data_IF_003810091644
#
_entry.id   IF_003810091644
#
_cell.length_a   1.000
_cell.length_b   1.000
_cell.length_c   1.000
_cell.angle_alpha   90.00
_cell.angle_beta   90.00
_cell.angle_gamma   90.00
#
_symmetry.space_group_name_H-M   'P 1'
#
loop_
_entity.id
_entity.type
_entity.pdbx_description
1 polymer ?
#
# COMPACT_ATOMS: atom_id res chain seq x y z
N UNK A 1 -17.94 22.80 10.76
CA UNK A 1 -16.66 23.56 9.86
C UNK A 1 -15.56 23.56 10.41
N UNK A 2 -15.39 24.37 11.73
CA UNK A 2 -13.69 23.87 12.86
C UNK A 2 -13.67 22.50 12.64
N UNK A 3 -13.88 21.22 12.22
CA UNK A 3 -13.53 19.96 12.25
C UNK A 3 -12.76 19.53 11.06
N UNK A 4 -12.86 20.31 9.64
CA UNK A 4 -12.04 19.98 8.85
C UNK A 4 -10.67 21.24 8.81
N UNK A 5 -11.17 22.12 9.30
CA UNK A 5 -9.95 22.85 9.60
C UNK A 5 -8.97 22.29 10.60
N UNK A 6 -9.96 21.92 12.24
CA UNK A 6 -8.30 21.20 13.09
C UNK A 6 -7.93 19.66 12.88
N UNK A 7 -9.02 19.20 11.39
CA UNK A 7 -8.13 17.95 10.79
C UNK A 7 -7.07 18.56 9.73
N UNK A 8 -6.89 18.78 8.89
CA UNK A 8 -5.84 19.97 8.38
C UNK A 8 -5.02 20.64 9.06
N UNK A 9 -5.20 20.93 10.04
CA UNK A 9 -4.00 21.66 10.99
C UNK A 9 -3.31 20.48 11.75
N UNK A 10 -3.90 19.05 12.02
CA UNK A 10 -3.41 18.27 13.07
C UNK A 10 -2.66 17.37 12.09
N UNK A 11 -3.70 17.30 10.87
CA UNK A 11 -2.12 16.71 9.47
C UNK A 11 -0.97 17.32 9.22
N UNK A 12 -0.95 18.78 9.40
CA UNK A 12 0.08 19.42 9.05
C UNK A 12 1.20 19.63 10.22
N UNK A 13 0.58 19.76 11.20
CA UNK A 13 1.63 19.30 12.25
C UNK A 13 2.33 18.10 12.53
N UNK A 14 1.71 16.98 12.13
CA UNK A 14 2.11 15.96 11.90
C UNK A 14 3.23 15.41 10.85
N UNK A 15 2.98 16.04 9.73
CA UNK A 15 4.09 16.45 8.69
C UNK A 15 5.13 17.34 8.95
N UNK A 16 4.85 18.58 9.88
CA UNK A 16 5.96 19.12 10.12
C UNK A 16 6.89 18.81 11.08
N UNK A 17 6.35 18.04 12.02
CA UNK A 17 6.85 17.49 13.13
C UNK A 17 7.88 15.62 12.68
N UNK A 18 7.36 15.18 11.28
CA UNK A 18 8.15 13.91 10.83
C UNK A 18 9.02 14.75 9.83
N UNK A 19 9.33 15.52 8.98
CA UNK A 19 10.12 16.53 8.34
C UNK A 19 10.93 16.96 9.31
N UNK A 20 10.97 17.21 10.55
CA UNK A 20 12.13 17.54 11.31
C UNK A 20 13.20 16.42 11.94
N UNK A 21 12.34 15.35 11.52
CA UNK A 21 13.53 13.85 11.87
C UNK A 21 13.80 13.47 10.69
N UNK A 22 15.47 13.74 11.47
CA UNK A 22 16.84 13.19 9.71
C UNK A 22 16.87 11.85 9.66
N UNK A 23 16.19 10.92 10.64
CA UNK A 23 15.90 9.58 10.28
C UNK A 23 14.60 9.70 9.60
N UNK A 24 13.81 10.32 8.79
CA UNK A 24 12.47 10.06 7.94
C UNK A 24 12.60 10.45 6.54
N UNK A 25 12.72 9.72 6.15
CA UNK A 25 13.13 9.94 4.89
C UNK A 25 11.88 9.87 4.14
N UNK A 26 10.77 10.90 3.62
CA UNK A 26 9.50 11.22 3.04
C UNK A 26 8.31 10.78 4.21
N UNK A 27 8.51 12.08 4.96
CA UNK A 27 7.30 12.01 6.42
C UNK A 27 5.92 11.90 5.45
N UNK A 28 5.74 12.41 4.22
CA UNK A 28 4.48 12.58 3.38
C UNK A 28 3.76 11.30 2.53
N UNK A 29 4.86 9.87 3.09
CA UNK A 29 4.07 8.64 2.54
C UNK A 29 3.93 8.20 4.02
N UNK A 30 4.15 8.73 5.72
CA UNK A 30 3.86 7.76 6.69
C UNK A 30 2.36 8.44 7.11
N UNK A 31 1.59 9.50 6.64
CA UNK A 31 0.22 9.81 7.25
C UNK A 31 -0.50 8.50 6.51
N UNK A 32 -0.24 7.86 5.30
CA UNK A 32 -0.99 6.76 4.55
C UNK A 32 -0.85 5.91 4.88
N UNK A 33 -1.35 5.20 5.89
CA UNK A 33 -0.86 3.82 6.50
C UNK A 33 -2.45 2.80 6.00
N UNK A 34 -2.42 2.33 4.63
CA UNK A 34 -3.37 0.90 4.58
C UNK A 34 -2.66 -0.42 4.79
N UNK A 35 -1.72 -0.48 5.92
CA UNK A 35 -1.72 -1.54 6.60
C UNK A 35 -2.40 -1.84 7.60
N UNK A 36 -3.43 -2.65 7.09
CA UNK A 36 -4.40 -3.56 8.17
C UNK A 36 -3.69 -4.36 9.30
N UNK A 37 -2.58 -4.31 9.55
CA UNK A 37 -1.54 -4.85 10.23
C UNK A 37 -1.06 -4.54 11.63
N UNK A 38 -1.68 -3.79 12.98
CA UNK A 38 -0.65 -3.54 14.08
C UNK A 38 0.47 -5.04 14.13
N UNK A 39 1.58 -4.71 13.77
CA UNK A 39 2.49 -5.79 13.95
C UNK A 39 2.86 -5.76 15.48
N UNK A 40 2.05 -6.69 16.50
CA UNK A 40 2.14 -6.23 17.75
C UNK A 40 3.42 -7.35 18.50
N UNK A 41 3.88 -6.61 19.63
CA UNK A 41 5.05 -7.25 20.38
C UNK A 41 4.87 -8.93 20.24
N UNK A 42 3.71 -9.46 20.56
CA UNK A 42 3.30 -10.75 20.47
C UNK A 42 3.75 -11.33 19.28
N UNK A 43 3.54 -10.82 18.09
CA UNK A 43 4.09 -11.20 17.19
C UNK A 43 5.55 -11.97 17.00
N UNK A 44 6.33 -11.41 17.72
CA UNK A 44 7.69 -11.64 17.71
C UNK A 44 8.42 -12.41 19.33
N UNK A 45 7.44 -11.86 20.01
CA UNK A 45 7.61 -12.91 21.35
C UNK A 45 8.59 -14.50 21.24
N UNK A 46 7.44 -15.28 20.14
CA UNK A 46 7.87 -16.34 20.09
C UNK A 46 9.86 -16.73 19.49
N UNK A 47 10.22 -15.62 18.96
CA UNK A 47 11.61 -15.41 18.51
C UNK A 47 12.58 -15.24 19.51
N UNK A 48 12.28 -14.12 19.96
CA UNK A 48 13.47 -14.02 21.14
C UNK A 48 14.01 -14.90 22.75
N UNK A 49 13.00 -15.72 22.78
CA UNK A 49 13.03 -16.61 23.64
C UNK A 49 13.27 -18.48 22.63
N UNK A 50 13.11 -18.35 21.54
CA UNK A 50 13.32 -19.63 21.07
C UNK A 50 15.12 -20.23 20.15
N UNK A 51 15.45 -19.45 20.10
CA UNK A 51 16.70 -19.58 19.21
C UNK A 51 18.14 -19.17 19.84
N UNK A 52 19.00 -21.10 20.03
CA UNK A 52 20.04 -20.42 20.47
C UNK A 52 21.25 -20.06 19.24
N UNK A 53 21.06 -18.50 19.64
CA UNK A 53 22.30 -18.31 18.35
C UNK A 53 23.78 -18.76 19.00
N UNK A 54 24.79 -19.37 17.56
CA UNK A 54 25.23 -19.84 17.93
C UNK A 54 26.82 -18.58 17.65
N UNK A 55 26.28 -17.63 17.14
CA UNK A 55 27.24 -16.52 16.83
C UNK A 55 26.90 -14.88 17.42
N UNK A 56 27.37 -14.78 18.31
CA UNK A 56 26.86 -13.81 19.23
C UNK A 56 26.62 -12.51 18.93
N UNK A 57 27.35 -12.29 17.84
CA UNK A 57 27.48 -10.69 16.93
C UNK A 57 26.29 -10.91 16.04
N UNK A 58 25.29 -11.55 15.05
CA UNK A 58 24.53 -12.25 14.35
C UNK A 58 23.53 -11.94 15.00
N UNK A 59 23.40 -13.28 16.49
CA UNK A 59 22.25 -12.20 17.43
C UNK A 59 21.80 -11.37 18.34
N UNK A 60 23.27 -10.33 17.90
CA UNK A 60 23.08 -8.99 18.53
C UNK A 60 22.96 -7.86 17.74
N UNK A 61 23.40 -8.05 16.28
CA UNK A 61 22.77 -7.85 14.82
C UNK A 61 21.16 -7.45 15.04
N UNK A 62 20.58 -8.99 14.64
CA UNK A 62 19.18 -8.85 14.97
C UNK A 62 18.28 -8.88 15.67
N UNK A 63 18.37 -8.70 16.88
CA UNK A 63 18.30 -8.12 18.00
C UNK A 63 17.90 -6.68 18.05
N UNK A 64 19.34 -6.29 18.10
CA UNK A 64 19.34 -5.10 17.68
C UNK A 64 18.39 -4.34 16.25
N UNK A 65 18.42 -5.02 15.07
CA UNK A 65 17.29 -4.43 14.28
C UNK A 65 15.65 -4.80 14.36
N UNK A 66 15.46 -5.83 14.67
CA UNK A 66 13.98 -6.19 15.36
C UNK A 66 13.68 -4.76 16.55
N UNK A 67 14.65 -4.74 16.95
CA UNK A 67 14.50 -3.58 18.25
C UNK A 67 14.08 -2.58 17.54
N UNK A 68 14.95 -1.89 16.33
CA UNK A 68 15.20 -0.91 15.82
C UNK A 68 13.42 -0.66 14.97
N UNK A 69 13.69 -1.96 14.18
CA UNK A 69 12.21 -1.95 13.37
C UNK A 69 10.97 -2.13 14.09
N UNK A 70 11.00 -2.58 15.02
CA UNK A 70 9.75 -2.53 16.01
C UNK A 70 9.80 -0.88 16.38
N UNK A 71 10.65 -0.34 17.04
CA UNK A 71 10.54 0.94 17.64
C UNK A 71 10.13 2.01 16.30
N UNK A 72 10.83 1.18 15.24
CA UNK A 72 10.54 2.65 13.66
C UNK A 72 8.96 1.83 13.51
N UNK A 73 8.36 0.75 13.16
CA UNK A 73 7.02 0.49 12.77
C UNK A 73 5.89 0.40 13.69
N UNK A 74 6.45 0.67 15.20
CA UNK A 74 5.37 1.03 16.18
C UNK A 74 5.14 2.91 16.22
N UNK A 75 5.92 3.64 16.27
CA UNK A 75 6.23 4.84 15.88
C UNK A 75 5.37 4.98 14.31
N UNK A 76 5.54 4.58 13.35
CA UNK A 76 5.17 4.75 12.02
C UNK A 76 3.61 4.53 11.93
N UNK A 77 3.25 2.97 12.11
CA UNK A 77 2.50 2.68 12.70
C UNK A 77 1.67 3.46 13.28
N UNK A 78 2.16 3.70 14.65
CA UNK A 78 1.30 4.52 15.22
C UNK A 78 0.95 6.15 14.94
N UNK A 79 0.77 6.61 13.67
CA UNK A 79 1.55 8.08 13.19
C UNK A 79 0.12 7.64 11.95
N UNK A 80 -0.16 6.80 11.00
CA UNK A 80 -0.77 6.36 10.67
C UNK A 80 -2.22 6.09 11.25
N UNK A 81 -1.93 5.49 12.25
CA UNK A 81 -3.09 5.34 12.90
C UNK A 81 -3.62 5.84 13.54
N UNK A 82 -3.44 7.58 14.24
CA UNK A 82 -3.57 8.51 14.47
C UNK A 82 -4.22 9.57 13.43
N UNK A 83 -3.31 9.25 12.08
CA UNK A 83 -4.26 10.25 11.05
C UNK A 83 -5.50 9.43 10.45
N UNK A 84 -5.31 7.95 10.46
CA UNK A 84 -6.66 7.60 10.36
C UNK A 84 -7.76 8.10 11.37
N UNK A 85 -7.48 8.14 12.63
CA UNK A 85 -8.81 8.43 13.84
C UNK A 85 -8.74 9.36 13.50
N UNK A 86 -8.40 10.53 13.37
CA UNK A 86 -8.32 12.00 13.07
C UNK A 86 -9.21 12.39 11.78
N UNK A 87 -9.25 11.42 11.01
CA UNK A 87 -10.10 11.41 9.51
C UNK A 87 -11.13 10.78 10.11
N UNK A 88 -11.69 9.64 10.36
CA UNK A 88 -12.99 9.22 11.14
C UNK A 88 -13.01 10.01 12.09
N UNK A 89 -13.04 10.68 13.04
CA UNK A 89 -13.51 11.66 13.85
C UNK A 89 -14.34 13.03 13.13
N UNK A 90 -13.64 13.35 12.38
CA UNK A 90 -13.85 14.30 11.51
C UNK A 90 -14.79 14.07 10.18
N UNK A 91 -14.72 12.71 10.01
CA UNK A 91 -16.28 12.34 8.71
C UNK A 91 -17.24 12.43 9.70
N UNK A 92 -17.06 11.45 11.29
CA UNK A 92 -17.80 10.86 12.20
C UNK A 92 -18.35 12.66 12.61
N UNK A 93 -17.97 13.75 12.74
CA UNK A 93 -18.54 14.91 13.29
C UNK A 93 -19.34 15.74 12.31
N UNK A 94 -18.82 15.84 11.03
CA UNK A 94 -19.20 16.23 10.07
C UNK A 94 -20.88 15.78 9.32
N UNK A 95 -20.69 14.71 9.74
CA UNK A 95 -21.94 13.72 9.16
C UNK A 95 -22.94 13.69 10.61
N UNK A 96 -22.24 13.62 11.63
CA UNK A 96 -23.62 13.63 12.91
C UNK A 96 -24.19 14.89 12.89
N UNK A 97 -23.25 16.21 12.42
CA UNK A 97 -24.27 17.06 12.28
C UNK A 97 -25.12 17.15 11.30
N UNK A 98 -24.69 16.98 9.89
CA UNK A 98 -25.63 16.72 8.63
C UNK A 98 -26.99 16.10 8.82
N UNK A 99 -26.30 14.68 9.54
CA UNK A 99 -28.17 14.06 9.53
C UNK A 99 -28.74 14.85 10.83
N UNK A 100 -28.00 15.74 11.99
CA UNK A 100 -29.29 16.54 12.90
C UNK A 100 -30.37 17.11 12.29
N UNK A 101 -29.63 17.60 10.65
CA UNK A 101 -30.58 19.10 10.28
C UNK A 101 -31.52 18.65 9.61
N UNK A 102 -32.06 19.27 9.16
CA UNK A 102 -33.74 18.93 8.34
C UNK A 102 -32.88 19.44 6.70
N UNK A 103 -33.69 18.81 5.97
CA UNK A 103 -33.47 19.09 4.45
C UNK A 103 -33.29 20.33 3.55
N UNK A 104 -33.48 20.82 4.04
CA UNK A 104 -33.56 22.53 3.73
C UNK A 104 -31.42 23.24 4.20
N UNK A 105 -31.82 22.78 5.42
CA UNK A 105 -30.47 23.34 5.92
C UNK A 105 -29.43 21.81 5.67
N UNK A 106 -29.40 20.82 5.71
CA UNK A 106 -28.44 20.09 4.68
C UNK A 106 -27.50 20.64 3.90
N UNK A 107 -28.76 20.94 2.44
CA UNK A 107 -27.99 21.81 1.59
C UNK A 107 -27.49 22.95 1.96
N UNK A 108 -27.77 23.80 2.46
CA UNK A 108 -26.88 24.92 3.08
C UNK A 108 -25.72 24.32 3.78
N UNK A 109 -25.55 23.43 4.47
CA UNK A 109 -24.44 22.90 5.53
C UNK A 109 -23.16 22.42 4.24
N UNK A 110 -23.70 21.60 3.55
CA UNK A 110 -22.63 21.26 2.50
C UNK A 110 -22.41 21.96 1.83
N UNK A 111 -23.51 22.99 1.29
CA UNK A 111 -22.38 24.45 0.34
C UNK A 111 -21.43 25.05 1.24
N UNK A 112 -21.68 25.31 2.93
CA UNK A 112 -20.66 25.81 3.86
C UNK A 112 -19.27 24.85 4.04
N UNK A 113 -19.39 23.54 3.91
CA UNK A 113 -18.39 22.48 3.56
C UNK A 113 -17.76 22.87 2.83
N UNK A 114 -18.00 23.11 1.46
CA UNK A 114 -17.37 23.00 -0.10
C UNK A 114 -16.85 24.63 -0.40
N UNK A 115 -17.29 25.34 0.25
CA UNK A 115 -16.56 26.37 0.75
C UNK A 115 -15.37 25.99 1.09
N UNK A 116 -15.77 25.77 2.62
CA UNK A 116 -14.38 25.44 3.21
C UNK A 116 -13.46 24.66 2.52
N UNK A 117 -13.85 23.71 2.49
CA UNK A 117 -12.31 22.19 1.56
C UNK A 117 -12.00 24.44 0.69
N UNK A 118 -12.54 24.48 -0.95
CA UNK A 118 -12.03 25.08 -1.79
C UNK A 118 -11.13 26.30 -0.91
N UNK A 119 -12.05 27.22 0.50
CA UNK A 119 -11.15 27.76 0.98
C UNK A 119 -9.56 27.01 1.81
N UNK A 120 -9.48 25.50 2.45
CA UNK A 120 -8.26 25.39 2.68
C UNK A 120 -7.49 24.90 1.54
N UNK A 121 -7.92 24.46 0.28
CA UNK A 121 -6.73 24.05 -0.70
C UNK A 121 -6.46 24.99 -1.45
N UNK A 122 -6.62 26.36 -0.95
CA UNK A 122 -5.92 27.79 -1.76
C UNK A 122 -5.12 28.19 -0.57
N UNK A 123 -5.65 28.25 1.00
CA UNK A 123 -5.13 29.03 1.43
C UNK A 123 -4.14 28.26 2.56
N UNK A 124 -4.50 26.69 2.98
CA UNK A 124 -4.02 26.44 3.98
C UNK A 124 -2.33 25.64 3.83
N UNK A 125 -1.74 26.33 4.94
CA UNK A 125 -0.24 25.49 4.56
C UNK A 125 0.12 24.09 4.14
N UNK A 126 -0.60 23.12 4.51
CA UNK A 126 -1.05 21.62 4.02
C UNK A 126 -1.04 21.88 2.97
N UNK A 127 -1.98 22.92 1.98
CA UNK A 127 -2.48 22.54 0.52
C UNK A 127 -1.22 22.27 -0.53
N UNK A 128 0.06 23.08 -0.06
CA UNK A 128 1.48 22.93 -0.53
C UNK A 128 2.30 21.75 -0.61
N UNK A 129 1.54 20.66 0.05
CA UNK A 129 2.46 19.51 0.74
C UNK A 129 1.66 18.62 -0.74
N UNK A 130 3.18 17.62 -0.82
CA UNK A 130 2.38 16.47 -2.41
C UNK A 130 1.42 15.40 -0.85
N UNK A 131 1.31 15.18 0.45
CA UNK A 131 -0.04 14.72 1.21
C UNK A 131 -1.07 15.28 0.67
N UNK A 132 -1.66 16.66 0.96
CA UNK A 132 -2.99 17.23 0.57
C UNK A 132 -3.43 16.66 -0.82
N UNK A 133 -2.77 16.23 -1.74
CA UNK A 133 -3.58 15.97 -3.27
C UNK A 133 -3.94 14.34 -3.20
N UNK A 134 -2.87 14.00 -2.43
CA UNK A 134 -2.86 12.03 -2.74
C UNK A 134 -3.40 11.88 -1.64
N UNK A 135 -3.38 12.65 -0.45
CA UNK A 135 -3.98 11.39 0.80
C UNK A 135 -5.20 12.36 1.78
N UNK A 136 -5.41 13.89 1.39
CA UNK A 136 -6.54 14.34 2.57
C UNK A 136 -7.41 14.81 1.36
N UNK A 137 -7.33 15.10 0.00
CA UNK A 137 -7.97 15.44 -0.63
C UNK A 137 -8.99 14.09 -0.95
N UNK A 138 -8.26 12.39 -1.74
CA UNK A 138 -9.56 11.72 -1.65
C UNK A 138 -9.73 10.75 -0.58
N UNK A 139 -8.83 10.87 0.71
CA UNK A 139 -8.87 10.89 1.80
C UNK A 139 -10.40 10.87 2.47
N UNK A 140 -10.49 11.85 2.92
CA UNK A 140 -10.88 12.79 3.27
C UNK A 140 -12.68 14.01 2.50
N UNK A 141 -12.22 14.61 1.79
CA UNK A 141 -13.04 15.78 0.63
C UNK A 141 -13.53 14.46 0.43
N UNK A 142 -13.28 13.99 -0.48
CA UNK A 142 -13.97 12.98 -1.69
C UNK A 142 -14.79 11.70 -1.09
N UNK A 143 -14.73 11.35 -0.10
CA UNK A 143 -15.38 10.98 1.04
C UNK A 143 -16.59 11.44 1.41
N UNK A 144 -16.50 12.55 2.12
CA UNK A 144 -17.33 13.06 2.99
C UNK A 144 -18.53 13.92 1.32
N UNK A 145 -17.83 14.17 0.15
CA UNK A 145 -19.24 13.84 -0.84
C UNK A 145 -19.35 12.93 -1.71
N UNK A 146 -18.72 11.62 -1.17
CA UNK A 146 -19.89 10.81 -1.20
C UNK A 146 -20.74 10.33 -0.65
N UNK A 147 -20.78 10.41 0.80
CA UNK A 147 -21.55 10.31 1.91
C UNK A 147 -22.27 11.45 1.42
N UNK A 148 -22.22 12.68 1.13
CA UNK A 148 -23.50 13.31 0.70
C UNK A 148 -24.01 13.37 0.12
N UNK A 149 -23.70 12.92 -1.45
CA UNK A 149 -24.18 12.15 -2.21
C UNK A 149 -25.38 10.65 -2.20
N UNK A 150 -24.92 9.93 -1.39
CA UNK A 150 -25.38 8.72 -0.84
C UNK A 150 -27.35 9.51 0.28
N UNK A 151 -27.27 10.65 1.04
CA UNK A 151 -28.10 10.91 1.55
C UNK A 151 -29.27 12.28 0.00
N UNK A 152 -28.88 11.91 -1.33
CA UNK A 152 -29.89 12.23 -1.71
C UNK A 152 -29.58 13.77 -1.72
N UNK A 153 -28.06 14.53 -1.52
CA UNK A 153 -27.95 15.90 -1.93
C UNK A 153 -27.04 16.05 -3.35
N UNK A 154 -28.45 16.95 -4.07
CA UNK A 154 -27.49 17.44 -5.08
C UNK A 154 -26.42 18.06 -5.27
N UNK A 155 -25.38 17.34 -4.77
CA UNK A 155 -24.27 18.29 -4.56
C UNK A 155 -23.90 19.10 -6.40
N UNK A 156 -24.13 18.80 -7.30
CA UNK A 156 -23.73 19.03 -8.52
C UNK A 156 -24.29 20.48 -8.75
N UNK A 157 -25.88 20.40 -8.15
CA UNK A 157 -26.32 21.43 -8.01
C UNK A 157 -25.95 22.39 -6.95
N UNK A 158 -25.73 22.40 -6.49
CA UNK A 158 -25.00 23.14 -5.09
C UNK A 158 -23.67 23.71 -5.65
N UNK A 159 -22.97 23.10 -6.59
CA UNK A 159 -21.83 23.15 -7.17
C UNK A 159 -21.72 24.47 -8.26
N UNK A 160 -23.08 24.31 -9.07
CA UNK A 160 -23.31 25.19 -9.93
C UNK A 160 -23.26 26.91 -9.52
N UNK A 161 -23.89 27.15 -8.10
CA UNK A 161 -23.80 28.12 -7.49
C UNK A 161 -22.21 28.91 -7.21
N UNK A 162 -21.25 28.30 -7.39
CA UNK A 162 -20.30 28.77 -6.79
C UNK A 162 -19.33 29.45 -8.31
N UNK A 163 -18.49 30.57 -7.72
CA UNK A 163 -17.84 31.09 -8.39
C UNK A 163 -17.16 30.15 -9.32
N UNK A 164 -16.82 30.84 -10.69
CA UNK A 164 -15.66 30.07 -11.43
C UNK A 164 -14.39 29.99 -10.84
N UNK A 165 -13.33 30.36 -9.77
CA UNK A 165 -12.52 30.23 -9.41
C UNK A 165 -12.67 28.81 -8.38
N UNK A 166 -13.91 29.18 -7.66
CA UNK A 166 -14.02 28.10 -6.27
C UNK A 166 -14.45 26.64 -6.98
N UNK A 167 -15.17 26.54 -8.05
CA UNK A 167 -15.41 25.62 -9.26
C UNK A 167 -13.94 24.62 -9.47
N UNK A 168 -13.64 25.61 -10.29
CA UNK A 168 -12.32 24.90 -10.74
C UNK A 168 -10.77 24.48 -9.86
N UNK A 169 -11.05 25.45 -8.31
CA UNK A 169 -10.43 23.88 -6.84
C UNK A 169 -11.15 22.88 -6.67
N UNK A 170 -12.92 22.91 -6.68
CA UNK A 170 -13.16 22.28 -6.45
C UNK A 170 -12.95 20.86 -7.31
N UNK A 171 -13.15 21.08 -8.35
CA UNK A 171 -12.86 20.01 -9.59
C UNK A 171 -11.11 19.79 -9.79
N UNK A 172 -10.70 20.63 -9.64
CA UNK A 172 -9.15 20.00 -9.75
C UNK A 172 -9.01 18.77 -7.94
N UNK A 173 -9.42 19.23 -7.36
CA UNK A 173 -9.63 17.84 -6.01
C UNK A 173 -10.12 16.79 -6.05
N UNK A 174 -11.53 17.38 -6.59
CA UNK A 174 -12.71 16.08 -7.14
C UNK A 174 -12.36 15.02 -8.27
N UNK A 175 -11.97 15.94 -9.19
CA UNK A 175 -11.95 15.39 -10.93
C UNK A 175 -10.18 14.83 -10.98
N UNK A 176 -9.55 15.18 -10.14
CA UNK A 176 -7.76 14.24 -10.09
C UNK A 176 -8.28 12.87 -10.57
N UNK A 177 -8.40 11.99 -11.20
CA UNK A 177 -8.68 10.54 -11.58
C UNK A 177 -7.80 10.22 -10.00
N UNK A 178 -8.41 8.93 -10.22
CA UNK A 178 -8.07 7.61 -8.89
C UNK A 178 -6.55 7.14 -9.74
N UNK A 179 -5.98 7.73 -10.76
CA UNK A 179 -5.19 7.76 -11.68
C UNK A 179 -3.41 8.08 -11.35
N UNK A 180 -3.26 7.65 -10.43
CA UNK A 180 -2.18 6.52 -10.43
C UNK A 180 -3.22 5.34 -10.82
N UNK A 181 -3.12 4.78 -11.74
CA UNK A 181 -3.88 3.46 -11.49
C UNK A 181 -3.09 2.44 -10.76
N UNK A 182 -3.34 2.63 -9.15
CA UNK A 182 -3.78 1.56 -8.84
C UNK A 182 -4.26 0.22 -9.89
N UNK A 183 -3.14 -0.83 -9.97
CA UNK A 183 -3.43 -1.71 -10.94
C UNK A 183 -5.18 -2.41 -10.37
N UNK A 184 -6.11 -2.10 -10.95
CA UNK A 184 -7.34 -2.65 -10.50
C UNK A 184 -7.77 -3.37 -9.28
N UNK A 185 -8.34 -2.53 -8.22
CA UNK A 185 -8.97 -3.05 -7.32
C UNK A 185 -10.58 -4.03 -7.36
N UNK A 186 -10.10 -4.50 -8.01
CA UNK A 186 -10.77 -5.98 -8.15
C UNK A 186 -10.01 -6.94 -7.74
N UNK A 187 -10.02 -6.87 -6.30
CA UNK A 187 -9.15 -8.23 -5.61
C UNK A 187 -8.34 -8.83 -6.20
N UNK A 188 -7.17 -7.89 -6.31
CA UNK A 188 -6.04 -8.40 -6.22
C UNK A 188 -5.47 -8.60 -4.67
N UNK A 189 -5.36 -9.65 -4.20
CA UNK A 189 -4.92 -10.15 -3.53
C UNK A 189 -3.75 -10.02 -3.30
N UNK A 190 -2.96 -8.96 -2.09
CA UNK A 190 -1.03 -8.25 -2.60
C UNK A 190 -0.72 -8.92 -3.09
N UNK A 191 0.33 -9.20 -3.82
CA UNK A 191 1.74 -10.07 -3.25
C UNK A 191 1.84 -10.55 -1.92
N UNK A 192 1.89 -9.31 -0.98
CA UNK A 192 2.01 -9.82 0.49
C UNK A 192 0.96 -10.86 1.07
N UNK A 193 -0.31 -11.19 0.48
CA UNK A 193 -0.97 -12.46 0.94
C UNK A 193 -0.26 -13.78 0.36
N UNK A 194 0.19 -13.75 -0.22
CA UNK A 194 1.60 -14.89 -0.74
C UNK A 194 2.45 -15.43 0.42
N UNK A 195 2.85 -14.32 1.00
CA UNK A 195 4.10 -14.45 1.99
C UNK A 195 3.31 -14.80 3.58
N UNK A 196 3.70 -15.69 4.27
CA UNK A 196 3.28 -15.65 5.96
C UNK A 196 4.28 -14.11 6.41
N UNK A 197 2.96 -14.32 7.45
CA UNK A 197 2.71 -12.68 7.69
C UNK A 197 3.95 -12.27 8.09
N UNK A 198 5.23 -13.00 8.67
CA UNK A 198 6.44 -12.57 9.31
C UNK A 198 6.71 -12.16 8.20
N UNK A 199 6.98 -12.73 7.30
CA UNK A 199 8.14 -12.45 5.55
C UNK A 199 7.64 -10.68 5.37
N UNK A 200 6.44 -10.77 5.15
CA UNK A 200 5.94 -9.47 4.92
C UNK A 200 6.85 -8.03 4.76
N UNK A 201 6.98 -7.60 6.50
CA UNK A 201 7.97 -6.88 6.09
C UNK A 201 9.73 -7.01 5.32
N UNK A 202 9.87 -7.78 4.69
CA UNK A 202 11.11 -8.14 4.00
C UNK A 202 10.58 -8.42 2.44
N UNK A 203 9.57 -8.28 2.02
CA UNK A 203 9.12 -8.31 0.53
C UNK A 203 10.02 -7.01 -0.11
N UNK A 204 10.00 -5.67 0.58
CA UNK A 204 10.64 -4.56 -0.33
C UNK A 204 12.00 -4.85 -0.79
N UNK A 205 12.41 -5.87 0.26
CA UNK A 205 14.56 -5.93 0.15
C UNK A 205 14.38 -7.11 -0.48
N UNK A 206 13.58 -8.37 -0.63
CA UNK A 206 13.42 -9.21 -1.54
C UNK A 206 13.23 -8.45 -2.86
N UNK A 207 12.29 -8.16 -3.37
CA UNK A 207 12.02 -7.04 -4.66
C UNK A 207 13.44 -6.56 -4.93
N UNK A 208 14.03 -5.60 -4.06
CA UNK A 208 15.24 -5.27 -4.28
C UNK A 208 16.48 -5.94 -4.59
N UNK A 209 16.28 -7.26 -4.18
CA UNK A 209 17.13 -7.99 -4.48
C UNK A 209 16.99 -9.16 -5.55
N UNK A 210 15.76 -8.84 -6.24
CA UNK A 210 15.55 -9.39 -7.50
C UNK A 210 15.67 -8.21 -8.86
N UNK A 211 15.99 -7.28 -8.37
CA UNK A 211 16.42 -6.55 -9.28
C UNK A 211 17.77 -5.93 -9.23
N UNK A 212 18.80 -6.03 -8.26
CA UNK A 212 20.43 -6.17 -7.55
C UNK A 212 20.59 -7.65 -8.76
N UNK A 213 19.79 -8.59 -8.51
CA UNK A 213 20.78 -9.87 -9.33
C UNK A 213 19.58 -9.84 -11.06
N UNK A 214 18.99 -8.58 -11.66
CA UNK A 214 18.76 -8.69 -12.87
C UNK A 214 17.42 -9.29 -13.48
N UNK A 215 16.65 -10.20 -12.58
CA UNK A 215 15.73 -11.30 -12.05
C UNK A 215 14.84 -10.50 -12.92
N UNK A 216 14.45 -9.24 -12.15
CA UNK A 216 13.33 -7.99 -12.44
C UNK A 216 14.16 -7.09 -12.68
N UNK A 217 13.07 -6.00 -13.86
CA UNK A 217 13.77 -4.68 -13.72
C UNK A 217 12.12 -3.63 -14.01
N UNK A 218 12.43 -2.30 -13.28
CA UNK A 218 10.94 -2.08 -13.24
C UNK A 218 10.14 -2.62 -12.74
N UNK A 219 10.15 -3.29 -12.10
CA UNK A 219 9.07 -4.40 -11.26
C UNK A 219 8.74 -5.43 -12.61
N UNK A 220 9.12 -5.94 -13.75
CA UNK A 220 8.80 -6.32 -14.27
C UNK A 220 9.72 -8.01 -14.67
N UNK A 221 9.29 -8.85 -14.69
CA UNK A 221 9.96 -9.94 -15.18
C UNK A 221 10.94 -9.80 -16.13
N UNK A 222 11.80 -10.10 -15.89
CA UNK A 222 13.47 -10.05 -17.38
C UNK A 222 14.43 -10.81 -17.22
N UNK A 223 14.02 -11.83 -16.49
CA UNK A 223 15.11 -13.34 -16.98
C UNK A 223 14.95 -14.17 -17.72
N UNK A 224 16.11 -14.91 -18.55
CA UNK A 224 15.82 -15.51 -19.50
C UNK A 224 15.31 -17.01 -19.33
N UNK A 225 15.82 -17.60 -18.17
CA UNK A 225 14.58 -18.46 -17.44
C UNK A 225 13.26 -18.30 -17.58
N UNK A 226 12.35 -19.19 -18.32
CA UNK A 226 10.78 -18.71 -18.14
C UNK A 226 10.51 -19.24 -16.90
N UNK A 227 10.83 -20.50 -16.24
CA UNK A 227 9.96 -20.61 -14.80
C UNK A 227 11.30 -20.68 -13.63
N UNK A 228 12.28 -19.82 -13.68
CA UNK A 228 13.00 -19.56 -12.92
C UNK A 228 12.11 -18.51 -11.40
N UNK A 229 11.81 -17.79 -11.38
CA UNK A 229 10.43 -17.52 -10.46
C UNK A 229 9.54 -18.60 -10.33
N UNK A 230 9.04 -19.37 -10.80
CA UNK A 230 7.92 -20.58 -10.37
C UNK A 230 9.20 -21.62 -9.24
N UNK A 231 10.67 -21.76 -9.62
CA UNK A 231 11.46 -22.60 -8.82
C UNK A 231 11.33 -21.89 -7.60
N UNK A 232 12.24 -20.49 -7.51
CA UNK A 232 12.03 -19.77 -6.78
C UNK A 232 10.63 -20.15 -5.56
N UNK A 233 9.92 -19.00 -5.82
CA UNK A 233 8.81 -19.88 -4.59
C UNK A 233 8.34 -20.78 -4.66
N UNK A 234 9.08 -21.99 -5.22
CA UNK A 234 8.65 -23.01 -4.64
C UNK A 234 10.07 -23.69 -3.39
N UNK A 235 11.39 -23.04 -3.71
CA UNK A 235 11.40 -23.14 -2.54
C UNK A 235 11.33 -22.39 -1.77
N UNK A 236 11.24 -20.88 -2.28
CA UNK A 236 10.20 -20.07 -0.64
C UNK A 236 9.37 -20.81 -0.07
N UNK A 237 8.37 -21.81 -0.31
CA UNK A 237 7.37 -22.37 0.15
C UNK A 237 8.21 -23.56 1.15
N UNK A 238 9.09 -24.42 0.63
CA UNK A 238 10.09 -25.24 1.32
C UNK A 238 10.65 -24.68 2.61
N UNK A 239 11.28 -23.21 2.67
CA UNK A 239 11.99 -22.19 3.70
C UNK A 239 10.54 -21.91 4.51
N UNK A 240 9.56 -22.32 4.14
CA UNK A 240 8.41 -21.49 4.55
C UNK A 240 8.16 -20.30 4.83
N UNK A 241 8.59 -19.13 3.86
CA UNK A 241 8.93 -17.90 3.35
C UNK A 241 6.93 -17.52 3.30
N UNK A 242 6.54 -18.89 1.83
CA UNK A 242 5.27 -18.22 1.41
C UNK A 242 4.51 -19.44 2.19
N UNK A 243 2.79 -18.96 2.14
CA UNK A 243 2.31 -19.27 2.26
C UNK A 243 1.46 -20.60 1.67
N UNK A 244 0.66 -21.60 2.79
CA UNK A 244 0.18 -22.63 2.38
C UNK A 244 -1.16 -22.37 1.26
N UNK A 245 -0.73 -23.43 0.33
CA UNK A 245 -1.85 -23.01 -0.62
C UNK A 245 -1.80 -23.71 -2.53
N UNK A 246 -2.88 -23.60 -3.25
CA UNK A 246 -2.52 -24.64 -4.52
C UNK A 246 -0.93 -23.81 -5.42
N UNK A 247 0.14 -24.91 -5.38
CA UNK A 247 1.04 -24.46 -5.73
C UNK A 247 1.22 -23.52 -7.32
N UNK A 248 0.58 -24.08 -8.08
CA UNK A 248 -0.10 -23.37 -9.57
C UNK A 248 -0.79 -21.79 -8.93
N UNK A 249 -1.66 -21.79 -8.29
CA UNK A 249 -2.19 -20.71 -7.73
C UNK A 249 -1.33 -19.37 -7.60
N UNK A 250 -0.29 -20.29 -6.57
CA UNK A 250 0.28 -19.10 -5.89
C UNK A 250 2.29 -18.72 -7.27
N UNK A 251 2.21 -19.71 -8.34
CA UNK A 251 3.24 -19.36 -8.89
C UNK A 251 2.41 -18.32 -10.27
N UNK A 252 1.39 -18.41 -10.16
CA UNK A 252 0.54 -17.50 -11.10
C UNK A 252 0.55 -16.19 -10.82
N UNK A 253 0.09 -16.11 -9.65
CA UNK A 253 -0.09 -14.82 -9.17
C UNK A 253 1.33 -14.16 -8.86
N UNK A 254 2.35 -14.56 -8.37
CA UNK A 254 3.67 -14.00 -8.26
C UNK A 254 3.89 -13.66 -9.77
N UNK A 255 3.89 -14.40 -10.77
CA UNK A 255 4.00 -14.02 -11.89
C UNK A 255 3.88 -13.11 -12.72
N UNK A 256 1.95 -12.36 -12.38
CA UNK A 256 0.91 -11.85 -12.87
C UNK A 256 1.41 -10.43 -12.14
N UNK A 257 2.26 -10.38 -10.75
CA UNK A 257 2.66 -8.89 -9.84
C UNK A 257 3.62 -8.78 -10.61
N UNK A 258 5.09 -9.69 -11.38
CA UNK A 258 5.78 -8.98 -11.90
C UNK A 258 5.59 -9.04 -13.82
N UNK A 259 4.19 -8.63 -13.64
CA UNK A 259 3.67 -8.22 -15.33
C UNK A 259 3.73 -9.24 -16.10
N UNK A 260 4.16 -10.39 -15.70
CA UNK A 260 3.46 -11.77 -16.64
C UNK A 260 2.25 -12.14 -16.43
N UNK A 261 1.61 -12.02 -17.92
CA UNK A 261 0.02 -12.61 -18.07
C UNK A 261 0.38 -14.12 -17.93
N UNK A 262 0.17 -14.92 -17.41
CA UNK A 262 -0.69 -16.80 -17.36
C UNK A 262 -1.59 -16.44 -17.91
N UNK A 263 -1.75 -17.26 -19.33
CA UNK A 263 -2.74 -17.46 -20.04
C UNK A 263 -2.82 -19.38 -20.34
N UNK A 264 -4.32 -19.72 -20.23
CA UNK A 264 -4.65 -21.31 -20.71
C UNK A 264 -3.94 -22.24 -22.01
N UNK A 265 -3.90 -20.96 -22.78
CA UNK A 265 -3.56 -21.22 -24.50
C UNK A 265 -3.15 -19.90 -24.80
N UNK A 266 -2.14 -19.78 -25.96
CA UNK A 266 -1.97 -18.76 -25.94
C UNK A 266 -3.11 -18.22 -27.51
N UNK A 267 -3.70 -17.03 -27.41
CA UNK A 267 -4.40 -16.83 -28.89
C UNK A 267 -3.46 -16.06 -30.25
N UNK A 268 -3.33 -16.73 -30.97
CA UNK A 268 -2.30 -16.52 -31.96
C UNK A 268 -2.90 -15.10 -32.65
N UNK A 269 -3.65 -14.32 -31.89
CA UNK A 269 -4.09 -12.66 -32.66
C UNK A 269 -3.86 -11.18 -31.45
N UNK A 270 -2.92 -11.78 -30.57
CA UNK A 270 -2.09 -10.94 -29.71
C UNK A 270 -1.08 -10.62 -29.71
N UNK A 271 -0.35 -10.21 -30.59
CA UNK A 271 1.19 -9.57 -31.14
C UNK A 271 1.19 -8.34 -30.00
N UNK A 272 0.72 -7.82 -29.23
CA UNK A 272 1.26 -6.77 -28.62
C UNK A 272 2.66 -6.75 -28.06
N UNK A 273 3.56 -6.00 -28.51
CA UNK A 273 5.01 -5.80 -28.40
C UNK A 273 5.53 -6.00 -26.79
N UNK A 274 4.51 -5.51 -25.84
CA UNK A 274 4.73 -4.79 -24.33
C UNK A 274 4.21 -5.75 -23.59
N UNK A 275 3.28 -7.10 -23.19
CA UNK A 275 3.07 -7.92 -22.50
C UNK A 275 4.09 -9.12 -22.77
N UNK A 276 4.49 -9.82 -21.13
CA UNK A 276 5.30 -11.05 -21.22
C UNK A 276 4.24 -11.69 -20.90
N UNK A 277 4.09 -13.04 -22.21
CA UNK A 277 2.99 -13.92 -21.61
C UNK A 277 3.54 -15.59 -21.78
N UNK A 278 3.05 -15.95 -20.75
CA UNK A 278 3.40 -17.24 -20.37
C UNK A 278 2.14 -18.27 -20.10
N UNK A 279 2.08 -19.83 -21.04
CA UNK A 279 1.04 -20.13 -20.60
C UNK A 279 1.17 -21.24 -19.13
N UNK A 280 0.12 -21.45 -18.96
CA UNK A 280 -0.05 -22.54 -17.67
C UNK A 280 0.49 -23.50 -18.06
N UNK A 281 0.66 -24.38 -19.30
CA UNK A 281 1.61 -25.14 -19.53
C UNK A 281 3.10 -25.28 -19.61
N UNK A 282 3.27 -24.30 -19.79
CA UNK A 282 4.90 -23.77 -19.62
C UNK A 282 5.20 -23.65 -18.33
N UNK A 283 4.33 -23.04 -17.30
CA UNK A 283 4.64 -22.61 -16.25
C UNK A 283 4.68 -23.69 -15.20
N UNK A 284 3.68 -24.77 -15.98
CA UNK A 284 3.55 -26.25 -14.64
C UNK A 284 4.28 -26.85 -15.50
N UNK A 285 5.84 -27.30 -15.87
CA UNK A 285 6.73 -27.73 -16.69
C UNK A 285 7.93 -27.64 -15.66
N UNK A 286 7.68 -26.59 -14.51
CA UNK A 286 9.00 -26.75 -13.56
C UNK A 286 7.93 -27.27 -11.97
N UNK A 287 6.59 -27.71 -12.02
CA UNK A 287 6.27 -28.96 -10.76
C UNK A 287 7.11 -30.11 -10.48
N UNK A 288 7.42 -30.74 -11.46
CA UNK A 288 8.27 -31.64 -11.21
C UNK A 288 10.01 -31.70 -11.34
N UNK A 289 10.44 -30.76 -11.39
CA UNK A 289 12.11 -30.18 -12.41
C UNK A 289 12.80 -29.75 -10.84
N UNK A 290 14.00 -30.83 -10.22
CA UNK A 290 14.34 -30.33 -9.34
C UNK A 290 15.15 -29.19 -9.09
N UNK A 291 15.88 -28.53 -8.71
CA UNK A 291 16.32 -27.62 -7.94
C UNK A 291 17.75 -27.79 -8.53
N UNK A 292 18.52 -26.90 -9.25
CA UNK A 292 20.09 -27.56 -9.69
C UNK A 292 21.02 -26.67 -7.79
N UNK A 293 22.04 -27.52 -7.51
CA UNK A 293 23.14 -26.68 -6.66
C UNK A 293 22.99 -25.41 -6.82
N UNK A 294 23.47 -24.77 -8.16
CA UNK A 294 23.37 -23.52 -8.65
C UNK A 294 22.06 -22.63 -8.38
N UNK A 295 20.92 -23.21 -8.53
CA UNK A 295 19.56 -22.66 -8.59
C UNK A 295 19.29 -22.25 -7.18
N UNK A 296 19.94 -23.39 -6.09
CA UNK A 296 19.73 -23.20 -4.65
C UNK A 296 20.41 -21.87 -4.17
N UNK A 297 21.96 -22.09 -4.33
CA UNK A 297 22.58 -21.13 -4.02
C UNK A 297 22.34 -19.72 -3.99
N UNK A 298 22.06 -19.69 -5.34
CA UNK A 298 21.08 -18.52 -5.86
C UNK A 298 20.19 -17.77 -4.99
N UNK A 299 19.10 -19.22 -4.99
CA UNK A 299 17.78 -18.48 -4.12
C UNK A 299 18.19 -18.34 -2.77
N UNK A 300 19.10 -19.00 -2.13
CA UNK A 300 19.55 -18.91 -0.77
C UNK A 300 20.18 -17.39 -0.35
N UNK A 301 20.79 -16.82 -1.26
CA UNK A 301 21.59 -15.73 -1.30
C UNK A 301 19.85 -14.53 -1.58
N UNK A 302 19.34 -14.79 -2.47
CA UNK A 302 18.13 -13.75 -2.87
C UNK A 302 17.02 -13.89 -1.30
N UNK A 303 16.86 -15.14 -0.88
CA UNK A 303 16.14 -15.49 -0.45
C UNK A 303 17.03 -15.20 1.72
N UNK A 304 17.61 -14.95 1.79
CA UNK A 304 18.45 -14.50 2.53
C UNK A 304 18.08 -13.40 3.77
N UNK A 305 17.08 -12.34 2.44
CA UNK A 305 16.78 -10.99 3.67
C UNK A 305 15.17 -11.54 4.41
N UNK A 306 15.23 -13.13 4.03
CA UNK A 306 13.87 -13.26 4.57
C UNK A 306 14.51 -13.95 5.90
N UNK A 307 14.28 -13.94 7.13
CA UNK A 307 14.66 -14.69 8.37
C UNK A 307 14.40 -16.38 8.58
N UNK A 308 15.66 -16.81 8.52
CA UNK A 308 15.05 -18.32 8.35
C UNK A 308 13.97 -18.88 9.31
N UNK A 309 13.75 -20.10 9.10
CA UNK A 309 12.49 -20.28 9.72
C UNK A 309 14.33 -21.68 10.15
N UNK A 310 13.56 -21.92 11.68
CA UNK A 310 14.39 -23.38 12.04
C UNK A 310 13.32 -24.63 11.57
#
# INVERSE_FOLDING_TARGET
MEYITNYCDAIYEIICSLDENPDIKDGDLLIWNDKQRVTEASDFLPFVLGTPIEDEEEGQRLENFVREFIQRDCKLGCIGKKCERLRGRCIDNVMGRFLSLNAKDRNLYVRDILEKISYISQNHPLANKDSFRRVVAPGLFQQLIKKFQNYDVKVDKILSVFTPKTKEALYSLLNEPLNEQMPNQSVRQGLEDLFVPFCRPFIPRFIARLEEAGIIMNRKYNYPKKNYLAKLVTYMREQGIVCGGKKRVVWKRFYEYFGVKVVDRRDEGIESEEEYIITESNLFKSENKNISEEEEKDFDLICRVFPSKL
#
